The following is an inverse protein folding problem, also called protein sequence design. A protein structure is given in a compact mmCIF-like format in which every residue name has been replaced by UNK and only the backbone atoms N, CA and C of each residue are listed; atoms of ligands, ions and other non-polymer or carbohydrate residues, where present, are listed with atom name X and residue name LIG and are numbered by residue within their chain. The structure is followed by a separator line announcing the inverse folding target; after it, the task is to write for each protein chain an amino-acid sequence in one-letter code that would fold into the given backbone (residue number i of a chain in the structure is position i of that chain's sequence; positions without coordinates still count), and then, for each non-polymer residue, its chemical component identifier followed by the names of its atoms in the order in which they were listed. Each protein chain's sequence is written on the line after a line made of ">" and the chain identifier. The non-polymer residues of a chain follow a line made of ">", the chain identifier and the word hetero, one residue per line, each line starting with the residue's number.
data_IF_203401153153
#
_entry.id   IF_203401153153
#
_cell.length_a   1.000
_cell.length_b   1.000
_cell.length_c   1.000
_cell.angle_alpha   90.00
_cell.angle_beta   90.00
_cell.angle_gamma   90.00
#
_symmetry.space_group_name_H-M   'P 1'
#
loop_
_entity.id
_entity.type
_entity.pdbx_description
1 polymer ?
#
# COMPACT_ATOMS: atom_id res chain seq x y z
N UNK A 1 45.11 -31.78 21.87
CA UNK A 1 44.21 -32.71 21.39
C UNK A 1 42.79 -32.68 22.03
N UNK A 2 41.64 -31.77 21.22
CA UNK A 2 40.39 -32.12 20.52
C UNK A 2 39.36 -31.28 20.70
N UNK A 3 39.39 -31.03 19.35
CA UNK A 3 38.24 -30.21 18.16
C UNK A 3 37.59 -30.16 18.57
N UNK A 4 36.40 -29.27 18.96
CA UNK A 4 34.74 -29.58 18.70
C UNK A 4 34.61 -27.91 18.27
N UNK A 5 34.49 -28.05 16.82
CA UNK A 5 34.00 -26.89 16.26
C UNK A 5 32.52 -26.84 16.10
N UNK A 6 31.68 -26.22 15.46
CA UNK A 6 30.62 -26.54 15.03
C UNK A 6 29.22 -26.32 16.01
N UNK A 7 28.22 -25.09 15.67
CA UNK A 7 27.60 -24.66 14.66
C UNK A 7 26.83 -23.21 15.12
N UNK A 8 27.40 -22.12 14.66
CA UNK A 8 27.09 -20.70 14.56
C UNK A 8 25.96 -21.15 13.33
N UNK A 9 24.60 -21.85 13.28
CA UNK A 9 23.34 -21.65 12.43
C UNK A 9 23.18 -20.10 12.23
N UNK A 10 23.77 -19.24 12.05
CA UNK A 10 23.04 -18.14 11.24
C UNK A 10 21.16 -18.12 10.98
N UNK A 11 20.74 -17.71 11.79
CA UNK A 11 19.19 -17.65 11.35
C UNK A 11 18.99 -16.74 9.97
N UNK A 12 19.35 -17.48 8.60
CA UNK A 12 19.21 -17.38 7.42
C UNK A 12 17.77 -17.39 7.14
N UNK A 13 17.00 -17.96 7.71
CA UNK A 13 15.64 -18.06 7.57
C UNK A 13 14.44 -17.18 7.87
N UNK A 14 15.05 -16.24 9.18
CA UNK A 14 14.52 -14.82 9.38
C UNK A 14 14.71 -13.93 7.92
N UNK A 15 15.74 -14.16 7.64
CA UNK A 15 16.31 -12.94 6.15
C UNK A 15 15.36 -13.12 4.99
N UNK A 16 15.22 -14.29 4.65
CA UNK A 16 14.59 -14.84 3.44
C UNK A 16 12.92 -14.21 3.56
N UNK A 17 12.35 -14.59 4.89
CA UNK A 17 11.38 -14.37 5.27
C UNK A 17 10.51 -12.96 5.29
N UNK A 18 11.50 -12.09 5.55
CA UNK A 18 11.72 -10.81 6.09
C UNK A 18 11.81 -9.55 4.73
N UNK A 19 12.87 -10.24 3.93
CA UNK A 19 12.52 -9.95 2.53
C UNK A 19 11.19 -9.92 1.76
N UNK A 20 10.42 -11.26 1.53
CA UNK A 20 9.43 -11.80 0.92
C UNK A 20 8.17 -10.99 1.51
N UNK A 21 8.12 -10.46 2.74
CA UNK A 21 7.17 -9.69 3.61
C UNK A 21 7.58 -8.35 3.17
N UNK A 22 8.67 -7.37 3.11
CA UNK A 22 8.88 -6.08 2.82
C UNK A 22 8.24 -6.05 0.97
N UNK A 23 8.26 -7.51 0.34
CA UNK A 23 8.12 -7.28 -1.01
C UNK A 23 6.43 -7.28 -1.18
N UNK A 24 6.41 -7.29 -0.46
CA UNK A 24 4.44 -7.88 -0.53
C UNK A 24 3.94 -6.66 -0.09
N UNK A 25 4.45 -6.05 1.29
CA UNK A 25 4.19 -4.53 1.63
C UNK A 25 4.66 -3.47 0.54
N UNK A 26 5.80 -3.73 -0.24
CA UNK A 26 5.65 -2.51 -1.00
C UNK A 26 5.39 -2.49 -2.57
N UNK A 27 4.43 -3.48 -2.57
CA UNK A 27 3.52 -4.23 -3.97
C UNK A 27 2.25 -3.46 -3.29
N UNK A 28 1.48 -3.78 -2.37
CA UNK A 28 0.12 -3.38 -1.61
C UNK A 28 0.22 -1.60 -1.22
N UNK A 29 1.40 -1.07 -0.93
CA UNK A 29 1.76 0.20 -0.78
C UNK A 29 1.75 1.16 -2.36
N UNK A 30 2.21 0.48 -3.53
CA UNK A 30 2.60 0.65 -4.68
C UNK A 30 1.10 0.72 -5.62
N UNK A 31 0.23 -0.08 -4.92
CA UNK A 31 -1.59 -0.32 -5.37
C UNK A 31 -2.47 0.51 -4.78
N UNK A 32 -2.25 0.87 -3.58
CA UNK A 32 -2.85 2.19 -2.92
C UNK A 32 -2.27 3.39 -3.26
N UNK A 33 -1.13 3.95 -3.96
CA UNK A 33 -0.55 4.97 -4.64
C UNK A 33 -1.13 4.71 -5.55
N UNK A 34 -1.03 3.72 -6.95
CA UNK A 34 -2.24 3.81 -8.09
C UNK A 34 -3.92 4.35 -7.74
N UNK A 35 -4.52 3.63 -6.79
CA UNK A 35 -5.49 3.76 -6.50
C UNK A 35 -5.83 5.24 -6.44
N UNK A 36 -5.21 5.83 -5.33
CA UNK A 36 -5.56 6.63 -4.99
C UNK A 36 -5.10 8.22 -5.74
N UNK A 37 -3.52 8.30 -6.30
CA UNK A 37 -3.78 9.37 -7.36
C UNK A 37 -4.16 8.85 -8.73
N UNK A 38 -4.16 8.17 -9.23
CA UNK A 38 -4.65 7.42 -10.69
C UNK A 38 -6.34 7.96 -10.70
N UNK A 39 -7.12 6.84 -9.98
CA UNK A 39 -7.98 6.28 -10.55
C UNK A 39 -9.15 7.11 -10.29
N UNK A 40 -8.96 7.33 -8.59
CA UNK A 40 -10.42 8.55 -8.04
C UNK A 40 -9.94 9.77 -8.64
N UNK A 41 -8.58 10.60 -8.22
CA UNK A 41 -8.52 11.73 -8.89
C UNK A 41 -9.05 11.98 -9.70
N UNK A 42 -8.97 11.29 -11.15
CA UNK A 42 -9.60 11.39 -12.24
C UNK A 42 -11.22 11.79 -12.50
N UNK A 43 -12.15 10.94 -11.44
CA UNK A 43 -13.46 11.27 -11.24
C UNK A 43 -14.14 12.32 -10.51
N UNK A 44 -13.22 12.95 -9.83
CA UNK A 44 -13.35 14.11 -9.37
C UNK A 44 -13.32 15.24 -10.54
N UNK A 45 -12.98 14.79 -11.51
CA UNK A 45 -12.72 15.76 -12.61
C UNK A 45 -14.12 15.79 -13.28
N UNK A 46 -14.73 16.88 -12.86
CA UNK A 46 -16.06 17.15 -13.70
C UNK A 46 -16.24 16.92 -15.57
N UNK A 47 -15.12 17.25 -16.15
CA UNK A 47 -14.62 16.89 -17.16
C UNK A 47 -14.80 15.82 -17.91
N UNK A 48 -14.68 14.68 -17.41
CA UNK A 48 -14.53 13.20 -17.55
C UNK A 48 -15.85 12.38 -17.24
N UNK A 49 -16.86 13.32 -17.01
CA UNK A 49 -17.96 13.06 -17.26
C UNK A 49 -19.13 13.39 -18.09
N UNK A 50 -19.85 12.39 -18.55
CA UNK A 50 -21.20 13.20 -19.64
C UNK A 50 -21.34 14.48 -19.28
N UNK A 51 -21.84 15.15 -20.17
CA UNK A 51 -22.44 16.70 -19.90
C UNK A 51 -24.06 16.73 -19.62
N UNK A 52 -24.71 15.26 -20.14
CA UNK A 52 -26.00 15.38 -19.52
C UNK A 52 -25.90 14.82 -18.04
N UNK A 53 -25.01 15.00 -17.04
CA UNK A 53 -24.66 14.70 -15.70
C UNK A 53 -25.58 15.39 -15.07
N UNK A 54 -26.21 15.28 -14.35
CA UNK A 54 -26.68 16.46 -13.36
C UNK A 54 -25.69 16.62 -12.19
N UNK A 55 -25.91 18.03 -11.71
CA UNK A 55 -24.34 18.58 -11.34
C UNK A 55 -24.92 17.59 -9.76
N UNK A 56 -26.20 17.69 -9.64
CA UNK A 56 -26.35 17.23 -8.37
C UNK A 56 -26.21 16.29 -7.99
N UNK A 57 -26.33 14.83 -9.10
CA UNK A 57 -25.92 13.77 -9.39
C UNK A 57 -24.40 13.77 -9.18
N UNK A 58 -23.68 14.40 -10.04
CA UNK A 58 -22.31 14.24 -9.66
C UNK A 58 -21.43 14.47 -8.77
N UNK A 59 -21.95 15.86 -7.85
CA UNK A 59 -21.32 16.10 -6.53
C UNK A 59 -21.84 15.13 -5.46
N UNK A 60 -22.59 14.06 -5.83
CA UNK A 60 -23.11 12.93 -4.71
C UNK A 60 -22.28 12.05 -4.88
N UNK A 61 -21.67 11.62 -6.17
CA UNK A 61 -20.65 10.92 -6.56
C UNK A 61 -19.51 10.74 -6.28
N UNK A 62 -19.41 12.66 -6.23
CA UNK A 62 -17.54 12.99 -5.91
C UNK A 62 -17.44 12.83 -4.21
N UNK A 63 -18.63 13.27 -3.62
CA UNK A 63 -18.60 13.37 -2.46
C UNK A 63 -18.56 11.49 -1.73
N UNK A 64 -19.05 10.70 -2.32
CA UNK A 64 -18.56 9.27 -1.78
C UNK A 64 -17.15 8.60 -2.07
N UNK A 65 -16.52 9.24 -3.50
CA UNK A 65 -15.67 8.92 -3.69
C UNK A 65 -14.36 9.30 -3.28
N UNK A 66 -14.49 10.67 -2.36
CA UNK A 66 -13.76 11.22 -1.56
C UNK A 66 -13.50 10.24 -0.60
N UNK A 67 -14.56 9.89 0.22
CA UNK A 67 -14.46 8.82 1.37
C UNK A 67 -13.56 7.13 0.84
N UNK A 68 -13.47 7.13 -0.25
CA UNK A 68 -12.87 6.05 -0.66
C UNK A 68 -11.40 6.58 -1.12
N UNK A 69 -11.12 7.63 -1.48
CA UNK A 69 -9.99 8.73 -1.40
C UNK A 69 -9.27 8.10 0.34
N UNK A 70 -10.01 9.11 1.07
CA UNK A 70 -9.54 9.10 2.42
C UNK A 70 -9.00 7.47 3.05
N UNK A 71 -9.97 6.76 2.71
CA UNK A 71 -9.41 5.58 3.34
C UNK A 71 -8.68 4.80 2.46
N UNK A 72 -8.33 4.68 1.33
CA UNK A 72 -7.20 4.51 1.01
C UNK A 72 -6.05 4.90 1.00
N UNK A 73 -6.08 6.33 1.70
CA UNK A 73 -4.64 6.76 2.28
C UNK A 73 -4.56 6.33 3.63
N UNK A 74 -5.74 5.77 4.52
CA UNK A 74 -5.51 5.23 5.73
C UNK A 74 -4.96 4.09 5.32
N UNK A 75 -5.30 3.22 4.46
CA UNK A 75 -5.04 1.87 4.20
C UNK A 75 -3.11 1.99 3.80
N UNK A 76 -3.21 2.87 3.48
CA UNK A 76 -1.25 3.07 3.13
C UNK A 76 -0.84 3.71 4.28
N UNK A 77 -0.83 4.42 4.93
CA UNK A 77 -0.47 4.57 6.43
C UNK A 77 -0.16 3.40 7.00
N UNK A 78 -1.21 2.51 7.16
CA UNK A 78 -1.45 1.30 8.06
C UNK A 78 -0.21 0.22 7.72
N UNK A 79 0.03 0.00 6.12
CA UNK A 79 0.44 -0.35 5.23
C UNK A 79 2.18 0.17 5.19
N UNK A 80 2.64 1.27 5.51
CA UNK A 80 3.54 1.89 5.91
C UNK A 80 4.15 1.47 7.01
N UNK A 81 3.49 1.60 8.39
CA UNK A 81 3.40 1.66 9.51
C UNK A 81 3.91 -0.18 9.67
N UNK A 82 3.40 -1.07 9.04
CA UNK A 82 3.99 -2.43 8.47
C UNK A 82 5.20 -2.66 8.25
N UNK A 83 5.36 -1.79 6.87
CA UNK A 83 6.74 -1.81 6.32
C UNK A 83 7.76 -1.66 6.81
N UNK A 84 7.89 -0.86 7.82
CA UNK A 84 8.65 -0.05 9.21
C UNK A 84 9.22 -1.16 9.77
N UNK A 85 8.38 -2.36 10.14
CA UNK A 85 8.33 -2.59 11.26
C UNK A 85 8.57 -4.11 11.09
N UNK A 86 8.19 -4.81 9.87
CA UNK A 86 9.15 -5.82 9.46
C UNK A 86 9.60 -5.86 7.89
N UNK A 87 9.56 -4.74 7.53
CA UNK A 87 10.29 -4.96 5.60
C UNK A 87 11.58 -4.17 6.10
N UNK A 88 12.45 -3.59 7.33
CA UNK A 88 13.68 -3.14 7.27
C UNK A 88 14.78 -4.07 7.70
N UNK A 89 15.75 -4.19 7.72
CA UNK A 89 16.76 -4.98 8.28
C UNK A 89 17.68 -4.13 9.05
N UNK A 90 17.31 -4.14 10.23
CA UNK A 90 18.50 -3.54 11.69
C UNK A 90 18.96 -4.62 11.72
#
# INVERSE_FOLDING_TARGET
>A
MSTSADNKAGDGSNAGGREMIGGILASALNMEDEISSGVYEDYLNRRHWPDELEEATFLNIQRRLTVLIDDTKKHRKILLALAREYGENR
#
